data_IF_048788820465
#
_entry.id   IF_048788820465
#
_cell.length_a   1.000
_cell.length_b   1.000
_cell.length_c   1.000
_cell.angle_alpha   90.00
_cell.angle_beta   90.00
_cell.angle_gamma   90.00
#
_symmetry.space_group_name_H-M   'P 1'
#
loop_
_entity.id
_entity.type
_entity.pdbx_description
1 polymer ?
#
# COMPACT_ATOMS: atom_id res chain seq x y z
N UNK A 1 9.36 -3.41 15.56
CA UNK A 1 8.37 -3.27 14.28
C UNK A 1 7.65 -1.67 14.43
N UNK A 2 7.94 -0.98 13.60
CA UNK A 2 7.42 0.35 13.63
C UNK A 2 6.00 0.17 13.25
N UNK A 3 4.84 1.97 13.66
CA UNK A 3 3.67 2.28 13.68
C UNK A 3 3.86 2.71 12.16
N UNK A 4 2.72 2.67 11.56
CA UNK A 4 1.94 4.11 10.80
C UNK A 4 0.69 4.20 10.93
N UNK A 5 0.31 5.04 10.31
CA UNK A 5 -1.13 5.36 10.45
C UNK A 5 -1.42 5.61 8.65
N UNK A 6 -2.89 5.64 8.83
CA UNK A 6 -3.56 5.63 7.13
C UNK A 6 -4.02 6.72 7.27
N UNK A 7 -4.11 7.82 6.32
CA UNK A 7 -4.90 9.06 5.99
C UNK A 7 -6.32 8.85 5.59
N UNK A 8 -6.14 7.91 4.51
CA UNK A 8 -7.43 7.75 3.99
C UNK A 8 -7.57 8.41 2.25
N UNK A 9 -8.41 8.12 1.51
CA UNK A 9 -8.67 9.50 0.63
C UNK A 9 -9.92 9.66 0.41
N UNK A 10 -11.21 9.08 1.30
CA UNK A 10 -12.46 9.17 0.29
C UNK A 10 -12.85 9.97 1.21
N UNK A 11 -14.63 10.50 0.40
CA UNK A 11 -15.72 11.27 0.89
C UNK A 11 -15.72 11.97 -0.07
N UNK A 12 -16.78 13.00 0.41
CA UNK A 12 -17.22 13.88 -0.79
C UNK A 12 -16.17 15.19 -0.45
N UNK A 13 -15.85 15.52 0.68
CA UNK A 13 -15.03 16.78 0.63
C UNK A 13 -13.81 15.83 1.69
N UNK A 14 -12.42 16.46 0.86
CA UNK A 14 -11.63 15.88 1.71
C UNK A 14 -11.30 16.86 3.25
N UNK A 15 -11.33 16.06 4.11
CA UNK A 15 -10.80 16.28 5.35
C UNK A 15 -9.59 15.58 6.22
N UNK A 16 -8.10 16.71 6.28
CA UNK A 16 -7.19 15.77 6.95
C UNK A 16 -7.51 16.40 8.30
N UNK A 17 -7.28 15.48 9.38
CA UNK A 17 -7.43 16.06 10.52
C UNK A 17 -5.84 16.04 11.08
N UNK A 18 -5.36 16.51 11.05
CA UNK A 18 -4.00 17.03 11.49
C UNK A 18 -3.49 17.55 12.87
N UNK A 19 -4.79 17.70 13.87
CA UNK A 19 -4.71 17.07 15.36
C UNK A 19 -4.13 15.84 15.29
N UNK A 20 -4.99 15.08 15.10
CA UNK A 20 -5.12 13.40 15.03
C UNK A 20 -3.76 13.22 14.39
N UNK A 21 -3.04 13.90 13.66
CA UNK A 21 -1.42 13.39 12.89
C UNK A 21 -0.65 13.75 13.99
N UNK A 22 -0.64 14.98 14.67
CA UNK A 22 0.39 15.27 15.41
C UNK A 22 0.28 14.53 16.86
N UNK A 23 -1.06 14.56 17.08
CA UNK A 23 -1.26 13.48 18.33
C UNK A 23 -0.29 12.13 18.08
N UNK A 24 -0.60 11.00 17.20
CA UNK A 24 0.38 9.78 16.38
C UNK A 24 1.68 10.46 16.49
N UNK A 25 2.24 11.58 16.19
CA UNK A 25 3.53 11.79 15.80
C UNK A 25 3.74 11.59 17.77
N UNK A 26 3.08 12.39 18.32
CA UNK A 26 3.46 12.71 19.63
C UNK A 26 3.71 11.48 20.46
N UNK A 27 2.76 10.38 20.21
CA UNK A 27 2.84 9.02 20.77
C UNK A 27 3.92 7.64 20.05
N UNK A 28 5.14 8.44 18.96
CA UNK A 28 6.05 7.70 18.90
C UNK A 28 5.55 7.18 17.35
N UNK A 29 4.82 7.18 16.84
CA UNK A 29 4.27 6.75 15.15
C UNK A 29 5.04 6.91 14.24
N UNK A 30 5.57 5.93 13.55
CA UNK A 30 7.24 6.05 12.70
C UNK A 30 6.33 7.18 11.34
N UNK A 31 5.69 6.46 10.34
CA UNK A 31 5.13 7.10 9.61
C UNK A 31 3.56 7.44 9.61
N UNK A 32 3.62 8.15 8.37
CA UNK A 32 1.79 8.46 7.69
C UNK A 32 1.82 8.46 6.53
N UNK A 33 0.62 7.86 6.02
CA UNK A 33 0.37 7.42 4.47
C UNK A 33 -1.06 7.68 3.80
N UNK A 34 -0.99 8.38 2.89
CA UNK A 34 -1.50 9.38 2.14
C UNK A 34 -2.00 8.24 0.59
N UNK A 35 -2.89 8.10 0.06
CA UNK A 35 -4.05 7.29 -0.53
C UNK A 35 -4.29 8.03 -1.81
N UNK A 36 -4.32 7.43 -3.05
CA UNK A 36 -5.48 8.23 -4.56
C UNK A 36 -5.60 6.85 -4.93
N UNK A 37 -7.30 6.80 -5.39
CA UNK A 37 -8.01 6.28 -6.28
C UNK A 37 -8.39 6.58 -7.59
N UNK A 38 -9.52 7.67 -7.33
CA UNK A 38 -10.74 8.11 -7.74
C UNK A 38 -11.07 9.39 -7.54
N UNK A 39 -10.85 9.73 -6.16
CA UNK A 39 -11.05 11.22 -5.26
C UNK A 39 -9.43 12.36 -5.16
N UNK A 40 -9.67 12.24 -3.76
CA UNK A 40 -7.70 13.38 -3.66
C UNK A 40 -6.71 12.56 -4.31
N UNK A 41 -5.91 13.00 -4.70
CA UNK A 41 -4.26 13.02 -5.25
C UNK A 41 -3.53 12.30 -4.01
N UNK A 42 -2.58 11.62 -4.07
CA UNK A 42 -1.44 11.23 -3.04
C UNK A 42 -0.62 11.96 -2.45
N UNK A 43 0.21 12.72 -3.44
CA UNK A 43 0.70 14.21 -3.21
C UNK A 43 0.40 15.17 -2.52
N UNK A 44 -0.55 16.30 -3.14
CA UNK A 44 -0.71 17.06 -2.53
C UNK A 44 -1.04 17.28 -0.45
N UNK A 45 -1.84 15.86 -0.53
CA UNK A 45 -1.71 15.95 1.28
C UNK A 45 -0.91 15.14 1.56
N UNK A 46 0.11 14.82 0.97
CA UNK A 46 1.12 14.50 1.63
C UNK A 46 2.37 15.17 1.81
N UNK A 47 2.08 16.54 0.71
CA UNK A 47 2.95 18.15 0.86
C UNK A 47 2.30 18.36 1.90
N UNK A 48 1.11 18.62 2.12
CA UNK A 48 0.61 19.60 3.24
C UNK A 48 0.76 19.11 4.53
N UNK A 49 0.91 17.70 4.54
CA UNK A 49 0.93 17.33 6.30
C UNK A 49 2.76 17.37 6.50
N UNK A 50 3.21 17.34 5.90
CA UNK A 50 5.05 17.45 5.77
C UNK A 50 5.32 18.60 6.43
N UNK A 51 4.42 19.74 5.27
CA UNK A 51 4.79 21.16 5.68
C UNK A 51 4.20 21.35 7.37
N UNK A 52 3.05 20.18 8.33
CA UNK A 52 2.58 20.80 9.55
C UNK A 52 3.03 19.39 10.64
N UNK A 53 3.88 19.30 10.37
CA UNK A 53 4.88 18.09 11.48
C UNK A 53 6.47 17.60 11.38
N UNK A 54 7.10 17.76 12.26
CA UNK A 54 8.54 17.86 12.54
C UNK A 54 9.16 16.51 12.27
N UNK A 55 8.49 15.06 12.66
CA UNK A 55 9.06 14.16 12.85
C UNK A 55 8.90 12.92 11.61
N UNK A 56 7.29 12.75 12.14
CA UNK A 56 6.67 11.18 10.71
C UNK A 56 6.73 11.70 10.10
N UNK A 57 7.45 10.54 9.40
CA UNK A 57 7.77 10.64 8.02
C UNK A 57 6.56 10.45 7.52
N UNK A 58 6.48 10.90 6.09
CA UNK A 58 4.88 10.15 5.14
C UNK A 58 4.97 10.17 3.55
N UNK A 59 4.38 9.18 3.57
CA UNK A 59 4.66 8.36 2.63
C UNK A 59 3.12 8.25 1.59
N UNK A 60 3.08 7.87 0.44
CA UNK A 60 1.96 7.26 -0.15
C UNK A 60 1.75 5.98 -0.54
N UNK A 61 0.07 5.89 -0.39
CA UNK A 61 -0.10 4.38 0.56
C UNK A 61 -1.47 3.77 -0.89
N UNK A 62 -1.63 4.17 -2.04
CA UNK A 62 -0.51 4.49 -2.94
C UNK A 62 -0.54 5.59 -3.81
N UNK A 63 0.49 5.84 -4.54
CA UNK A 63 0.40 6.92 -5.65
C UNK A 63 0.39 6.03 -7.08
N UNK A 64 -0.73 6.00 -8.15
CA UNK A 64 -0.96 5.57 -9.06
C UNK A 64 -0.24 5.34 -9.93
N UNK A 65 0.74 4.61 -10.13
CA UNK A 65 2.08 4.54 -11.55
C UNK A 65 0.96 5.06 -12.91
N UNK A 66 0.01 5.05 -13.34
CA UNK A 66 -1.02 5.43 -14.26
C UNK A 66 -0.82 6.42 -14.60
N UNK A 67 -1.07 7.41 -13.45
CA UNK A 67 -1.14 8.84 -13.65
C UNK A 67 -0.29 9.65 -14.01
N UNK A 68 1.33 9.17 -13.73
CA UNK A 68 2.49 9.83 -13.47
C UNK A 68 3.19 9.10 -14.24
N UNK A 69 4.21 9.95 -14.97
CA UNK A 69 5.50 9.06 -15.42
C UNK A 69 6.58 8.64 -14.72
N UNK A 70 7.24 8.19 -14.39
CA UNK A 70 8.40 7.34 -13.24
C UNK A 70 9.56 8.98 -13.06
N UNK A 71 9.30 9.83 -14.19
CA UNK A 71 10.34 10.88 -14.27
C UNK A 71 9.64 11.80 -13.11
N UNK A 72 8.10 11.85 -13.29
CA UNK A 72 7.38 13.00 -12.44
C UNK A 72 7.66 12.35 -11.26
N UNK A 73 7.02 11.18 -10.85
CA UNK A 73 6.87 10.31 -9.70
C UNK A 73 8.91 10.87 -8.94
N UNK A 74 10.11 10.43 -9.36
CA UNK A 74 10.90 10.89 -8.92
C UNK A 74 11.51 12.09 -8.71
N UNK A 75 11.13 12.91 -9.35
CA UNK A 75 11.19 14.31 -9.23
C UNK A 75 10.09 14.75 -8.01
N UNK A 76 9.12 14.37 -8.00
CA UNK A 76 8.45 14.67 -6.55
C UNK A 76 8.75 14.62 -5.69
N UNK A 77 9.06 13.15 -5.57
CA UNK A 77 10.15 12.13 -4.61
C UNK A 77 10.84 12.95 -3.96
N UNK A 78 12.29 13.79 -4.80
CA UNK A 78 13.17 13.95 -4.52
C UNK A 78 12.79 15.36 -3.74
N UNK A 79 11.73 16.16 -4.56
CA UNK A 79 11.21 17.40 -4.02
C UNK A 79 10.72 17.40 -2.40
N UNK A 80 9.97 16.14 -2.30
CA UNK A 80 9.49 16.61 -1.10
C UNK A 80 10.50 16.04 -0.30
N UNK A 81 11.67 14.95 -0.06
CA UNK A 81 12.06 14.59 0.65
C UNK A 81 13.21 15.95 1.21
N UNK A 82 13.40 16.36 0.12
CA UNK A 82 14.17 17.47 0.39
C UNK A 82 13.55 18.66 1.16
N UNK A 83 12.59 19.31 0.92
CA UNK A 83 11.47 19.83 1.44
C UNK A 83 11.45 19.36 2.98
N UNK A 84 11.44 18.30 3.05
CA UNK A 84 10.82 17.58 4.50
C UNK A 84 12.02 16.97 5.29
N UNK A 85 13.30 17.51 4.69
CA UNK A 85 14.68 16.83 5.88
C UNK A 85 14.76 15.50 5.67
N UNK A 86 14.28 15.00 4.43
CA UNK A 86 14.58 12.99 4.64
C UNK A 86 13.46 12.69 4.61
N UNK A 87 12.14 12.91 5.32
CA UNK A 87 11.02 12.28 5.72
C UNK A 87 9.61 11.60 4.72
N UNK A 88 10.12 11.93 3.20
CA UNK A 88 9.26 11.85 2.41
C UNK A 88 10.06 10.34 2.41
N UNK A 89 8.69 9.41 1.95
CA UNK A 89 8.58 8.03 1.58
C UNK A 89 7.88 7.47 0.12
N UNK A 90 8.01 6.80 -0.84
CA UNK A 90 7.33 6.70 -2.10
C UNK A 90 6.86 5.03 -1.90
N UNK A 91 5.42 5.07 -2.25
CA UNK A 91 4.53 4.04 -2.37
C UNK A 91 3.77 3.94 -3.41
N UNK A 92 4.37 2.83 -4.62
CA UNK A 92 3.28 2.70 -5.77
C UNK A 92 2.57 1.53 -5.94
N UNK A 93 1.49 1.95 -7.00
CA UNK A 93 0.52 0.58 -6.89
C UNK A 93 0.12 0.67 -8.75
N UNK A 94 0.62 -0.35 -8.80
CA UNK A 94 -0.83 -0.73 -10.38
C UNK A 94 -1.97 0.07 -10.68
N UNK A 95 -2.87 0.17 -9.98
CA UNK A 95 -4.11 0.17 -9.54
C UNK A 95 -4.90 -0.94 -10.32
N UNK A 96 -6.20 -1.05 -10.23
CA UNK A 96 -6.99 -2.12 -11.26
C UNK A 96 -7.48 -1.58 -12.38
N UNK A 97 -7.99 -2.40 -13.81
CA UNK A 97 -7.56 -2.70 -14.41
C UNK A 97 -8.66 -0.98 -15.32
N UNK A 98 -9.98 -1.12 -14.00
CA UNK A 98 -11.37 -0.30 -14.17
C UNK A 98 -11.02 1.15 -14.27
N UNK A 99 -9.86 1.64 -13.34
CA UNK A 99 -9.63 2.88 -13.00
C UNK A 99 -8.45 3.11 -13.55
N UNK A 100 -7.09 2.29 -14.28
CA UNK A 100 -6.15 2.18 -15.25
C UNK A 100 -6.94 3.18 -16.72
N UNK A 101 -7.95 1.75 -17.41
CA UNK A 101 -8.47 1.95 -18.25
C UNK A 101 -10.01 3.26 -18.53
N UNK A 102 -10.43 2.96 -17.34
CA UNK A 102 -11.64 3.98 -17.30
C UNK A 102 -11.30 5.21 -16.73
N UNK A 103 -10.51 5.62 -16.11
CA UNK A 103 -10.18 6.68 -15.55
C UNK A 103 -9.13 7.33 -15.87
N UNK A 104 -7.67 7.09 -16.05
CA UNK A 104 -6.64 7.15 -16.53
C UNK A 104 -6.72 7.39 -18.36
N UNK A 105 -7.38 6.51 -18.64
CA UNK A 105 -7.32 5.93 -20.23
C UNK A 105 -5.88 5.76 -21.02
N UNK A 106 -5.39 4.91 -20.66
CA UNK A 106 -4.18 4.44 -20.67
C UNK A 106 -4.30 2.81 -20.25
N UNK A 107 -3.64 1.69 -21.23
CA UNK A 107 -3.72 0.41 -21.39
C UNK A 107 -3.05 0.24 -19.99
N UNK A 108 -3.72 -1.10 -19.56
CA UNK A 108 -3.69 -1.19 -18.01
C UNK A 108 -2.29 -2.46 -18.07
N UNK A 109 -2.22 -3.35 -19.63
CA UNK A 109 -0.80 -3.96 -19.99
C UNK A 109 -0.31 -4.77 -18.91
N UNK A 110 1.02 -4.85 -18.33
CA UNK A 110 1.49 -5.90 -17.71
C UNK A 110 2.08 -5.22 -16.18
N UNK A 111 1.12 -5.42 -15.07
CA UNK A 111 1.00 -4.66 -14.14
C UNK A 111 2.38 -4.98 -13.28
N UNK A 112 3.21 -6.17 -13.37
CA UNK A 112 4.45 -6.47 -12.52
C UNK A 112 5.78 -6.30 -13.09
N UNK A 113 5.42 -6.26 -14.94
CA UNK A 113 6.54 -5.66 -15.66
C UNK A 113 6.46 -4.34 -15.55
N UNK A 114 5.09 -3.05 -15.41
CA UNK A 114 5.59 -2.28 -15.39
C UNK A 114 5.91 -1.53 -13.86
N UNK A 115 5.73 -2.10 -12.58
CA UNK A 115 6.43 -1.74 -11.57
C UNK A 115 7.76 -2.34 -11.90
N UNK A 116 8.13 -3.16 -12.30
CA UNK A 116 9.76 -3.43 -12.27
C UNK A 116 10.71 -2.16 -12.86
N UNK A 117 9.84 -1.99 -13.90
CA UNK A 117 10.54 -0.95 -15.21
C UNK A 117 10.42 0.63 -14.24
N UNK A 118 9.26 0.81 -13.63
CA UNK A 118 8.93 2.38 -12.75
C UNK A 118 9.81 2.39 -11.91
N UNK A 119 9.92 1.25 -11.26
CA UNK A 119 10.98 1.57 -9.71
C UNK A 119 12.28 1.64 -10.27
N UNK A 120 13.03 0.66 -11.21
CA UNK A 120 14.07 0.84 -11.86
C UNK A 120 14.67 2.01 -12.61
N UNK A 121 13.21 2.64 -13.10
CA UNK A 121 13.57 4.19 -14.17
C UNK A 121 14.28 5.05 -12.41
N UNK A 122 12.73 5.22 -11.74
CA UNK A 122 12.79 6.00 -10.67
C UNK A 122 14.42 5.86 -10.19
N UNK A 123 14.99 4.51 -9.23
CA UNK A 123 16.44 4.55 -8.56
C UNK A 123 17.01 4.95 -9.22
N UNK A 124 17.26 4.69 -10.91
CA UNK A 124 18.49 5.35 -11.74
C UNK A 124 18.34 7.01 -12.02
N UNK A 125 17.64 7.46 -11.91
CA UNK A 125 16.75 9.03 -12.00
C UNK A 125 18.21 9.71 -10.17
N UNK A 126 17.34 8.60 -9.29
CA UNK A 126 17.80 8.72 -7.60
C UNK A 126 19.11 8.82 -7.65
N UNK A 127 20.10 7.78 -8.42
CA UNK A 127 21.32 7.38 -8.25
C UNK A 127 22.12 8.72 -9.04
N UNK A 128 21.61 9.25 -10.29
CA UNK A 128 22.29 10.05 -10.85
C UNK A 128 23.86 10.32 -11.08
N UNK A 129 24.18 8.73 -11.65
CA UNK A 129 25.14 8.09 -12.00
C UNK A 129 25.68 8.64 -13.63
N UNK A 130 24.37 8.26 -14.26
CA UNK A 130 24.23 8.78 -15.87
C UNK A 130 23.18 9.54 -16.52
N UNK A 131 22.90 10.07 -17.70
CA UNK A 131 21.38 10.36 -18.26
C UNK A 131 21.22 9.11 -18.15
N UNK A 132 19.20 9.33 -17.91
CA UNK A 132 18.34 7.93 -17.60
C UNK A 132 18.16 7.42 -18.79
N UNK A 133 18.77 6.21 -19.06
CA UNK A 133 18.33 5.50 -20.31
C UNK A 133 16.98 3.91 -20.07
N UNK A 134 16.29 3.29 -20.35
CA UNK A 134 15.59 2.57 -20.30
C UNK A 134 14.66 2.18 -21.80
N UNK A 135 15.39 0.85 -21.69
CA UNK A 135 14.61 0.50 -23.10
C UNK A 135 13.40 -0.89 -22.45
N UNK A 136 11.78 -0.58 -22.36
CA UNK A 136 11.30 -2.28 -21.88
C UNK A 136 9.79 -2.19 -22.58
N UNK A 137 8.80 -2.77 -22.01
CA UNK A 137 7.81 -2.76 -22.19
C UNK A 137 6.95 -1.83 -22.53
N UNK A 138 7.18 -0.79 -21.17
CA UNK A 138 5.64 0.19 -21.03
C UNK A 138 6.44 1.24 -20.77
N UNK A 139 7.65 1.70 -20.83
CA UNK A 139 8.18 2.84 -20.84
C UNK A 139 9.66 2.36 -21.72
N UNK A 140 10.38 3.67 -22.81
CA UNK A 140 11.13 3.50 -23.12
C UNK A 140 11.64 4.95 -23.48
N UNK A 141 13.27 5.40 -22.59
CA UNK A 141 13.54 6.55 -22.30
C UNK A 141 15.35 6.81 -23.32
N UNK A 142 15.48 7.26 -24.02
CA UNK A 142 14.23 8.20 -24.78
C UNK A 142 13.43 7.53 -25.30
N UNK A 143 12.08 8.38 -25.38
CA UNK A 143 10.95 7.91 -25.99
C UNK A 143 11.59 8.01 -27.97
N UNK A 144 11.53 6.00 -28.41
CA UNK A 144 11.76 6.07 -29.60
C UNK A 144 10.39 5.43 -30.71
N UNK A 145 9.28 5.97 -29.70
CA UNK A 145 8.05 5.66 -30.55
C UNK A 145 7.87 6.22 -32.40
N UNK A 146 7.28 5.45 -33.25
CA UNK A 146 6.68 6.03 -34.66
C UNK A 146 6.25 7.78 -34.36
N UNK A 147 5.59 7.89 -33.82
CA UNK A 147 5.35 9.55 -33.40
C UNK A 147 5.87 10.26 -32.70
N UNK A 148 7.29 9.76 -32.46
CA UNK A 148 8.29 10.75 -31.77
C UNK A 148 9.19 11.66 -33.11
N UNK A 149 9.18 12.68 -32.54
CA UNK A 149 9.73 13.95 -33.13
C UNK A 149 11.36 13.64 -33.25
N UNK A 150 11.87 12.49 -32.90
CA UNK A 150 13.62 12.34 -33.16
C UNK A 150 14.38 13.37 -32.40
N UNK A 151 13.57 14.38 -31.62
CA UNK A 151 14.77 14.92 -30.67
C UNK A 151 15.38 14.77 -29.18
N UNK A 152 14.36 13.72 -28.91
CA UNK A 152 14.52 13.03 -27.54
C UNK A 152 16.37 12.47 -27.19
N UNK A 153 16.67 13.03 -26.03
CA UNK A 153 17.81 12.90 -25.64
C UNK A 153 18.01 12.28 -24.13
N UNK A 154 18.72 11.27 -23.67
CA UNK A 154 18.44 10.98 -22.63
C UNK A 154 19.70 12.40 -21.27
N UNK A 155 18.09 12.20 -20.36
CA UNK A 155 18.30 13.50 -19.34
C UNK A 155 18.89 12.69 -18.43
N UNK A 156 20.41 13.67 -17.33
CA UNK A 156 20.30 13.90 -16.00
C UNK A 156 19.63 14.59 -15.32
N UNK A 157 18.63 14.20 -13.97
CA UNK A 157 18.28 15.31 -13.20
C UNK A 157 19.19 15.91 -12.71
N UNK A 158 18.84 17.39 -12.43
CA UNK A 158 19.47 18.65 -12.18
C UNK A 158 19.76 18.78 -10.39
N UNK A 159 18.32 17.94 -9.91
CA UNK A 159 18.53 18.05 -8.48
C UNK A 159 19.22 17.00 -7.90
N UNK A 160 19.83 16.89 -7.00
CA UNK A 160 20.41 15.75 -6.73
C UNK A 160 19.72 15.00 -5.43
N UNK A 161 19.14 13.95 -5.27
CA UNK A 161 18.39 13.00 -4.70
C UNK A 161 19.21 12.07 -3.03
N UNK A 162 18.50 12.25 -2.49
CA UNK A 162 19.14 11.24 -1.19
C UNK A 162 18.61 9.98 -1.74
N UNK A 163 19.54 8.86 -2.22
CA UNK A 163 19.15 7.77 -2.98
C UNK A 163 18.83 6.91 -1.92
N UNK A 164 18.32 6.71 -0.30
CA UNK A 164 17.89 6.09 0.47
C UNK A 164 16.62 6.66 0.27
N UNK A 165 16.04 7.18 -0.55
CA UNK A 165 14.66 7.24 -0.11
C UNK A 165 13.81 6.01 -0.78
N UNK A 166 13.12 5.39 0.41
CA UNK A 166 12.20 4.29 0.09
C UNK A 166 11.36 4.29 -0.50
N UNK A 167 11.14 2.70 -1.18
CA UNK A 167 10.27 2.49 -2.28
C UNK A 167 9.77 1.69 -2.12
N UNK A 168 8.04 1.72 -1.52
CA UNK A 168 6.98 0.63 -1.59
C UNK A 168 6.57 0.24 -2.54
N UNK A 169 5.49 -1.00 -3.00
CA UNK A 169 4.98 -1.28 -3.68
C UNK A 169 3.67 -2.31 -3.43
N UNK A 170 2.27 -2.04 -3.90
CA UNK A 170 1.70 -2.83 -3.36
C UNK A 170 1.31 -3.73 -4.05
N UNK A 171 0.95 -5.01 -3.41
CA UNK A 171 0.55 -6.51 -3.79
C UNK A 171 0.04 -7.46 -3.21
N UNK A 172 -0.78 -8.31 -3.73
CA UNK A 172 -1.24 -9.51 -2.85
C UNK A 172 -1.04 -10.82 -3.73
N UNK A 173 -0.68 -10.33 -5.18
CA UNK A 173 -0.29 -11.89 -5.83
C UNK A 173 0.81 -12.00 -6.33
N UNK A 174 1.60 -13.80 -6.00
CA UNK A 174 2.60 -14.45 -5.86
C UNK A 174 3.68 -13.86 -6.82
N UNK A 175 2.80 -13.46 -7.88
CA UNK A 175 4.04 -12.73 -9.47
C UNK A 175 4.41 -11.56 -8.71
N UNK A 176 3.48 -10.70 -8.24
CA UNK A 176 3.20 -9.36 -7.37
C UNK A 176 4.33 -8.91 -6.44
N UNK A 177 4.14 -9.98 -5.26
CA UNK A 177 5.05 -9.99 -4.28
C UNK A 177 6.26 -10.18 -4.67
N UNK A 178 6.98 -10.89 -5.44
CA UNK A 178 8.07 -11.92 -6.38
C UNK A 178 8.84 -10.41 -6.55
N UNK A 179 7.94 -10.07 -7.73
CA UNK A 179 8.35 -8.76 -8.44
C UNK A 179 8.67 -7.41 -7.60
N UNK A 180 7.66 -7.34 -6.45
CA UNK A 180 8.05 -5.93 -5.37
C UNK A 180 9.03 -5.90 -5.12
N UNK A 181 9.60 -7.54 -4.26
CA UNK A 181 10.20 -7.59 -3.45
C UNK A 181 11.98 -7.40 -4.70
N UNK A 182 12.06 -7.94 -5.80
CA UNK A 182 12.83 -7.93 -6.43
C UNK A 182 13.55 -6.41 -6.67
N UNK A 183 12.90 -4.88 -6.28
CA UNK A 183 12.93 -3.97 -7.20
C UNK A 183 12.99 -3.24 -6.39
N UNK A 184 12.00 -3.10 -5.39
CA UNK A 184 10.89 -2.33 -4.22
C UNK A 184 11.84 -2.00 -2.67
N UNK A 185 11.77 -1.35 -1.86
CA UNK A 185 12.52 -1.44 -0.27
C UNK A 185 11.24 -2.09 0.56
N UNK A 186 9.98 -2.14 0.07
CA UNK A 186 8.85 -2.71 1.14
C UNK A 186 7.49 -2.79 0.28
N UNK A 187 6.54 -3.63 0.50
CA UNK A 187 5.22 -4.29 -0.12
C UNK A 187 4.45 -3.89 0.94
N UNK A 188 3.27 -2.96 0.56
CA UNK A 188 2.01 -3.03 1.53
C UNK A 188 0.73 -4.62 1.33
N UNK A 189 0.94 -5.67 1.42
CA UNK A 189 0.02 -6.10 1.34
C UNK A 189 -1.26 -5.46 2.38
N UNK A 190 -2.57 -6.17 1.98
CA UNK A 190 -4.11 -6.55 2.58
C UNK A 190 -4.13 -7.36 3.51
N UNK A 191 -5.05 -7.81 4.24
CA UNK A 191 -5.36 -8.64 4.63
C UNK A 191 -4.69 -9.96 5.45
N UNK A 192 -3.24 -9.04 5.54
CA UNK A 192 -2.29 -10.06 6.24
C UNK A 192 -2.76 -10.89 7.54
N UNK A 193 -2.35 -12.18 7.56
CA UNK A 193 -2.42 -12.96 9.08
C UNK A 193 -1.30 -12.71 9.70
N UNK A 194 -1.12 -12.37 10.62
CA UNK A 194 0.03 -12.00 11.12
C UNK A 194 0.28 -13.77 11.52
N UNK A 195 -0.18 -14.39 12.19
CA UNK A 195 -0.13 -15.77 12.53
C UNK A 195 0.32 -16.67 11.39
N UNK A 196 -0.19 -16.25 10.38
CA UNK A 196 0.38 -17.46 8.82
C UNK A 196 0.95 -16.65 7.87
N UNK A 197 2.34 -15.94 8.21
CA UNK A 197 2.98 -15.20 7.55
C UNK A 197 3.47 -16.09 6.08
N UNK A 198 3.53 -17.14 5.86
CA UNK A 198 4.27 -18.12 5.41
C UNK A 198 3.04 -17.47 4.00
N UNK A 199 1.68 -17.55 4.05
CA UNK A 199 1.05 -17.05 2.51
C UNK A 199 1.57 -16.21 1.59
N UNK A 200 2.71 -15.04 2.69
CA UNK A 200 2.93 -14.33 1.92
C UNK A 200 4.55 -14.05 1.51
N UNK A 201 5.70 -14.74 2.45
CA UNK A 201 6.73 -14.84 2.92
C UNK A 201 7.37 -15.41 1.88
N UNK A 202 7.07 -16.70 0.96
CA UNK A 202 8.19 -17.45 0.48
C UNK A 202 8.06 -16.93 -1.11
N UNK A 203 6.59 -16.14 -1.43
CA UNK A 203 6.74 -15.12 -2.69
C UNK A 203 7.77 -14.05 -2.39
N UNK A 204 8.05 -13.48 -1.44
CA UNK A 204 8.58 -12.12 -0.67
C UNK A 204 10.30 -12.84 -1.39
N UNK A 205 10.24 -13.82 -0.17
CA UNK A 205 11.97 -14.58 -0.67
C UNK A 205 12.24 -14.51 -1.77
N UNK A 206 11.23 -15.40 -2.68
CA UNK A 206 11.54 -15.91 -4.04
C UNK A 206 12.33 -14.07 -4.77
N UNK A 207 11.85 -13.11 -4.73
CA UNK A 207 12.08 -11.89 -5.10
C UNK A 207 13.49 -11.60 -4.78
N UNK A 208 13.14 -11.29 -3.65
CA UNK A 208 14.83 -10.98 -2.75
C UNK A 208 15.91 -11.96 -3.04
N UNK A 209 15.54 -12.82 -3.13
CA UNK A 209 16.66 -13.86 -3.39
C UNK A 209 17.34 -13.15 -5.18
N UNK A 210 16.65 -13.23 -6.01
CA UNK A 210 16.85 -12.00 -7.01
C UNK A 210 17.63 -11.40 -7.53
N UNK A 211 17.27 -10.35 -6.52
CA UNK A 211 18.40 -9.43 -5.68
C UNK A 211 19.32 -9.16 -4.83
N UNK A 212 19.48 -10.36 -4.54
CA UNK A 212 20.24 -10.49 -3.39
C UNK A 212 20.63 -10.16 -2.19
N UNK A 213 19.19 -9.88 -1.80
CA UNK A 213 18.51 -9.19 -0.46
C UNK A 213 17.96 -10.29 0.44
N UNK A 214 17.56 -10.05 1.31
CA UNK A 214 16.82 -10.57 2.22
C UNK A 214 15.63 -10.43 2.97
N UNK A 215 14.98 -10.68 4.14
CA UNK A 215 14.18 -10.15 4.69
C UNK A 215 14.59 -8.45 5.68
N UNK A 216 15.36 -9.06 6.10
CA UNK A 216 16.20 -8.10 6.96
C UNK A 216 16.02 -6.75 5.84
N UNK A 217 16.42 -6.85 4.96
CA UNK A 217 16.44 -5.63 3.71
C UNK A 217 15.23 -4.91 3.36
N UNK A 218 14.13 -5.58 3.47
CA UNK A 218 12.77 -5.58 3.20
C UNK A 218 11.97 -5.38 4.60
N UNK A 219 11.08 -3.94 3.85
CA UNK A 219 9.20 -3.62 4.87
C UNK A 219 8.46 -4.34 4.23
N UNK A 220 7.98 -5.02 4.94
CA UNK A 220 6.35 -5.69 4.70
C UNK A 220 5.57 -4.93 6.03
N UNK A 221 4.83 -4.29 5.33
CA UNK A 221 3.98 -3.12 5.50
C UNK A 221 2.46 -3.20 5.71
N UNK A 222 2.25 -3.98 6.04
CA UNK A 222 0.43 -4.65 6.40
C UNK A 222 -0.89 -3.17 6.31
N UNK A 223 -1.60 -2.97 5.83
CA UNK A 223 -2.94 -2.40 6.30
C UNK A 223 -3.78 -3.05 6.89
N UNK A 224 -3.77 -2.34 8.22
CA UNK A 224 -4.52 -3.02 9.55
C UNK A 224 -5.78 -2.17 9.88
N UNK A 225 -6.56 -2.41 10.04
CA UNK A 225 -7.86 -1.39 10.13
C UNK A 225 -8.00 -1.55 11.89
N UNK A 226 -8.20 -0.28 12.65
CA UNK A 226 -8.67 -0.52 14.02
C UNK A 226 -10.05 -0.18 14.18
N UNK A 227 -10.90 -0.50 14.72
CA UNK A 227 -12.30 -0.10 15.35
C UNK A 227 -12.71 -0.58 16.83
N UNK A 228 -12.41 0.62 17.77
CA UNK A 228 -12.68 -0.07 19.09
C UNK A 228 -13.85 0.28 19.42
N UNK A 229 -14.60 -0.58 20.17
CA UNK A 229 -15.78 -0.57 20.85
C UNK A 229 -16.80 -2.10 21.36
N UNK A 230 -17.38 -1.91 22.28
CA UNK A 230 -17.85 -2.97 23.50
C UNK A 230 -18.81 -3.57 22.45
N UNK A 231 -19.88 -3.39 21.58
CA UNK A 231 -20.24 -3.93 20.66
C UNK A 231 -19.53 -4.87 19.41
N UNK A 232 -18.98 -6.15 19.75
CA UNK A 232 -17.96 -6.50 18.62
C UNK A 232 -18.25 -6.84 16.83
N UNK A 233 -19.60 -7.11 16.66
CA UNK A 233 -20.08 -7.30 15.79
C UNK A 233 -20.40 -5.87 14.85
N UNK A 234 -20.68 -5.13 15.84
CA UNK A 234 -20.63 -3.69 15.07
C UNK A 234 -19.46 -3.26 14.65
N UNK A 235 -18.37 -3.33 15.69
CA UNK A 235 -16.99 -3.16 14.92
C UNK A 235 -16.79 -3.90 13.81
N UNK A 236 -17.09 -5.36 13.31
CA UNK A 236 -16.73 -5.87 12.44
C UNK A 236 -17.37 -5.49 11.16
N UNK A 237 -18.28 -4.96 10.82
CA UNK A 237 -19.69 -4.43 10.06
C UNK A 237 -18.83 -3.63 9.08
N UNK A 238 -18.28 -2.55 9.10
CA UNK A 238 -17.59 -1.46 8.30
C UNK A 238 -16.36 -2.15 7.78
N UNK A 239 -15.60 -3.03 8.63
CA UNK A 239 -15.00 -3.90 7.49
C UNK A 239 -15.18 -5.54 6.74
N UNK A 240 -16.14 -6.13 6.99
CA UNK A 240 -17.08 -6.82 6.44
C UNK A 240 -17.49 -6.35 5.05
N UNK A 241 -18.25 -4.89 5.56
CA UNK A 241 -18.92 -4.39 4.01
C UNK A 241 -17.59 -4.33 2.55
N UNK A 242 -15.99 -3.40 3.41
CA UNK A 242 -15.11 -3.18 3.01
C UNK A 242 -14.37 -4.71 1.99
N UNK A 243 -14.69 -5.66 3.05
CA UNK A 243 -13.75 -6.84 2.61
C UNK A 243 -14.74 -7.35 1.42
N UNK A 244 -16.33 -7.28 1.60
CA UNK A 244 -17.30 -7.66 0.63
C UNK A 244 -17.29 -6.66 -0.71
N UNK A 245 -16.85 -5.57 -0.58
CA UNK A 245 -16.98 -5.04 -1.92
C UNK A 245 -15.25 -5.21 -2.66
N UNK A 246 -14.58 -5.85 -2.23
CA UNK A 246 -13.29 -6.28 -2.64
C UNK A 246 -13.24 -7.45 -3.18
N UNK A 247 -13.54 -8.46 -2.30
CA UNK A 247 -13.68 -10.04 -3.05
C UNK A 247 -14.39 -10.12 -3.71
N UNK A 248 -15.98 -9.41 -3.57
CA UNK A 248 -16.66 -9.41 -4.57
C UNK A 248 -17.30 -8.99 -5.70
N UNK A 249 -16.88 -7.67 -5.78
CA UNK A 249 -16.63 -6.25 -6.49
C UNK A 249 -16.07 -5.97 -7.74
N UNK A 250 -14.36 -6.23 -6.59
CA UNK A 250 -13.65 -5.56 -7.57
C UNK A 250 -12.62 -6.30 -8.70
N UNK A 251 -13.18 -6.93 -9.94
CA UNK A 251 -12.99 -7.52 -10.38
C UNK A 251 -14.35 -8.25 -11.54
N UNK A 252 -14.01 -9.16 -12.62
CA UNK A 252 -14.72 -9.97 -13.27
C UNK A 252 -14.54 -11.07 -12.83
N UNK A 253 -15.85 -12.06 -12.50
CA UNK A 253 -16.49 -13.15 -11.85
C UNK A 253 -14.93 -13.94 -12.12
N UNK A 254 -14.28 -14.08 -13.28
CA UNK A 254 -13.32 -14.99 -13.55
C UNK A 254 -11.85 -14.25 -13.22
N UNK A 255 -11.98 -13.00 -12.52
CA UNK A 255 -10.35 -12.30 -12.86
C UNK A 255 -10.86 -11.55 -11.38
N UNK A 256 -10.84 -11.51 -10.30
CA UNK A 256 -10.96 -10.76 -9.12
C UNK A 256 -9.53 -11.32 -8.34
N UNK A 257 -8.40 -10.31 -8.66
CA UNK A 257 -7.74 -10.50 -7.38
C UNK A 257 -7.47 -11.02 -6.00
N UNK A 258 -8.47 -10.23 -5.45
CA UNK A 258 -8.98 -10.40 -3.70
C UNK A 258 -9.89 -11.54 -3.39
N UNK A 259 -10.49 -12.37 -4.79
CA UNK A 259 -11.10 -13.64 -4.46
C UNK A 259 -10.05 -14.15 -4.30
N UNK A 260 -9.32 -14.26 -5.68
CA UNK A 260 -8.90 -15.25 -5.53
C UNK A 260 -7.42 -15.54 -4.31
N UNK A 261 -6.94 -14.15 -3.95
CA UNK A 261 -6.32 -14.00 -2.32
C UNK A 261 -6.94 -14.71 -1.00
N UNK A 262 -8.35 -14.00 -1.15
CA UNK A 262 -8.98 -14.56 0.27
C UNK A 262 -9.26 -16.40 -0.33
N UNK A 263 -9.56 -17.00 -1.10
CA UNK A 263 -9.24 -18.33 -1.26
C UNK A 263 -7.73 -18.58 -1.13
N UNK A 264 -6.82 -18.33 -1.43
CA UNK A 264 -5.29 -19.14 -0.88
C UNK A 264 -5.13 -18.55 0.63
N UNK A 265 -6.15 -17.63 0.98
CA UNK A 265 -6.30 -17.79 2.55
C UNK A 265 -6.96 -18.75 3.24
N UNK A 266 -7.41 -19.69 2.72
CA UNK A 266 -8.03 -20.68 3.10
C UNK A 266 -9.94 -20.53 3.21
N UNK A 267 -10.39 -19.63 2.83
CA UNK A 267 -11.51 -19.39 2.38
C UNK A 267 -12.32 -19.30 1.25
N UNK A 268 -11.96 -20.63 0.23
CA UNK A 268 -12.72 -20.60 -0.89
C UNK A 268 -14.16 -20.61 -0.63
N UNK A 269 -14.72 -21.06 0.06
CA UNK A 269 -16.84 -21.25 -0.07
C UNK A 269 -17.07 -19.81 -0.07
N UNK A 270 -16.10 -19.24 0.96
CA UNK A 270 -16.54 -17.92 1.53
C UNK A 270 -16.48 -16.65 0.16
N UNK A 271 -15.36 -17.09 -0.56
CA UNK A 271 -15.25 -16.06 -1.28
C UNK A 271 -15.64 -16.08 -2.52
N UNK A 272 -16.37 -17.65 -3.03
CA UNK A 272 -17.27 -18.39 -3.97
C UNK A 272 -18.85 -17.18 -3.38
N UNK A 273 -19.15 -17.56 -2.25
CA UNK A 273 -20.76 -17.00 -1.92
C UNK A 273 -20.40 -15.50 -1.75
N UNK A 274 -19.52 -14.65 -1.22
CA UNK A 274 -19.43 -13.48 -1.29
C UNK A 274 -19.37 -12.61 -2.68
N UNK A 275 -18.71 -13.46 -3.53
CA UNK A 275 -18.78 -12.93 -5.29
C UNK A 275 -20.18 -13.01 -5.62
N UNK A 276 -20.81 -14.44 -5.77
CA UNK A 276 -22.05 -14.61 -6.03
C UNK A 276 -23.37 -13.79 -6.03
N UNK A 277 -23.07 -13.50 -4.54
CA UNK A 277 -24.11 -12.52 -3.95
C UNK A 277 -24.20 -11.28 -4.09
N UNK A 278 -22.48 -10.71 -4.31
CA UNK A 278 -22.31 -8.94 -4.42
C UNK A 278 -22.52 -8.65 -6.20
N UNK A 279 -21.87 -9.65 -6.73
CA UNK A 279 -22.78 -9.50 -8.49
C UNK A 279 -24.14 -9.47 -8.64
N UNK A 280 -24.99 -10.62 -7.56
CA UNK A 280 -26.42 -10.27 -8.17
C UNK A 280 -27.18 -9.15 -7.15
N UNK A 281 -25.86 -8.27 -6.62
CA UNK A 281 -26.70 -7.12 -6.08
C UNK A 281 -27.08 -7.60 -4.67
N UNK A 282 -27.18 -8.43 -3.98
CA UNK A 282 -27.23 -8.55 -2.72
C UNK A 282 -26.05 -8.68 -1.74
N UNK A 283 -25.66 -7.09 -1.88
CA UNK A 283 -24.17 -6.80 -0.98
C UNK A 283 -24.45 -6.96 0.29
N UNK A 284 -25.63 -6.53 0.92
CA UNK A 284 -26.02 -6.74 2.42
C UNK A 284 -25.68 -7.93 2.88
N UNK A 285 -25.76 -9.40 1.63
CA UNK A 285 -25.91 -10.62 2.42
C UNK A 285 -24.48 -11.29 2.04
N UNK A 286 -23.87 -10.28 1.02
CA UNK A 286 -22.87 -10.40 0.78
C UNK A 286 -21.78 -10.03 1.70
N UNK A 287 -21.87 -9.35 2.60
CA UNK A 287 -21.16 -8.71 3.72
C UNK A 287 -21.64 -9.26 4.60
N UNK A 288 -22.57 -10.07 5.22
CA UNK A 288 -22.87 -11.10 5.85
C UNK A 288 -22.29 -12.44 5.53
N UNK A 289 -21.66 -12.63 4.62
CA UNK A 289 -20.80 -13.66 4.21
C UNK A 289 -19.61 -13.50 4.98
N UNK A 290 -18.66 -13.14 4.76
CA UNK A 290 -17.32 -12.60 5.20
C UNK A 290 -17.41 -13.27 6.34
N UNK A 291 -16.52 -13.81 6.59
CA UNK A 291 -16.42 -14.71 8.09
C UNK A 291 -15.60 -13.43 9.27
N UNK A 292 -16.17 -13.63 10.39
CA UNK A 292 -15.33 -12.81 11.22
C UNK A 292 -14.28 -13.05 11.85
N UNK A 293 -13.84 -14.77 11.50
CA UNK A 293 -12.40 -15.30 11.95
C UNK A 293 -11.42 -14.37 10.49
N UNK A 294 -12.14 -14.19 9.80
CA UNK A 294 -11.30 -13.68 7.95
C UNK A 294 -10.95 -11.91 9.19
N UNK A 295 -11.87 -11.46 9.47
CA UNK A 295 -11.82 -10.01 9.97
C UNK A 295 -11.29 -10.15 11.36
N UNK A 296 -10.51 -10.67 11.93
CA UNK A 296 -10.54 -11.07 13.35
C UNK A 296 -8.97 -11.29 12.98
N UNK A 297 -8.61 -11.93 12.46
CA UNK A 297 -7.40 -12.35 11.81
C UNK A 297 -6.24 -11.26 10.84
N UNK A 298 -7.33 -10.22 10.44
CA UNK A 298 -6.31 -9.48 9.58
C UNK A 298 -6.52 -8.07 9.99
N UNK A 299 -6.93 -7.66 10.92
CA UNK A 299 -7.74 -6.73 11.69
C UNK A 299 -8.02 -6.43 13.31
N UNK A 300 -8.13 -5.14 13.33
CA UNK A 300 -7.99 -5.29 15.18
C UNK A 300 -9.49 -4.53 15.79
N UNK A 301 -10.44 -5.43 16.21
CA UNK A 301 -11.63 -4.91 16.29
C UNK A 301 -12.00 -5.28 17.63
N UNK A 302 -13.39 -4.19 18.61
CA UNK A 302 -14.14 -5.20 19.40
C UNK A 302 -13.68 -3.95 20.62
N UNK A 303 -13.84 -4.48 21.76
CA UNK A 303 -13.41 -3.83 23.00
C UNK A 303 -11.68 -3.73 23.50
N UNK A 304 -11.09 -2.88 24.09
CA UNK A 304 -9.52 -2.63 24.68
C UNK A 304 -8.63 -3.73 25.01
N UNK A 305 -9.87 -4.73 25.37
CA UNK A 305 -9.15 -5.76 26.19
C UNK A 305 -8.75 -6.90 25.01
N UNK A 306 -9.59 -7.10 23.97
CA UNK A 306 -9.72 -8.00 22.68
C UNK A 306 -8.22 -7.48 21.80
N UNK A 307 -8.82 -5.95 21.37
CA UNK A 307 -7.64 -5.59 20.42
C UNK A 307 -6.24 -5.63 21.46
N UNK A 308 -5.82 -5.72 22.79
CA UNK A 308 -4.66 -6.25 23.17
C UNK A 308 -4.40 -7.88 23.00
N UNK A 309 -5.59 -8.24 22.89
CA UNK A 309 -4.72 -10.02 22.42
C UNK A 309 -4.61 -10.34 21.38
N UNK A 310 -4.95 -9.36 20.49
CA UNK A 310 -4.79 -9.80 18.96
C UNK A 310 -3.81 -8.62 18.68
N UNK A 311 -3.04 -7.73 19.22
CA UNK A 311 -2.09 -7.18 18.98
C UNK A 311 -0.77 -8.03 19.71
N UNK A 312 -1.09 -9.20 20.17
CA UNK A 312 0.17 -10.02 20.49
C UNK A 312 0.59 -10.79 19.35
N UNK A 313 -0.06 -11.16 18.94
CA UNK A 313 0.22 -12.35 17.24
C UNK A 313 0.73 -10.83 16.19
N UNK A 314 0.84 -9.67 16.58
CA UNK A 314 1.24 -8.82 15.31
C UNK A 314 2.74 -8.38 15.92
N UNK A 315 2.99 -8.66 17.46
CA UNK A 315 4.08 -8.44 17.93
C UNK A 315 5.13 -9.13 17.72
N UNK A 316 4.27 -10.50 18.08
CA UNK A 316 5.39 -12.36 17.72
C UNK A 316 5.61 -12.01 15.79
N UNK A 317 5.26 -11.47 14.70
CA UNK A 317 5.35 -11.29 13.46
C UNK A 317 6.48 -10.41 13.34
N UNK A 318 6.12 -9.00 14.29
CA UNK A 318 6.97 -7.85 13.74
C UNK A 318 8.39 -8.59 14.44
N UNK A 319 8.67 -9.34 15.67
CA UNK A 319 9.93 -10.47 16.90
C UNK A 319 10.41 -11.17 15.47
N UNK A 320 9.19 -11.88 14.72
CA UNK A 320 9.80 -12.75 13.71
C UNK A 320 10.26 -12.11 12.36
N UNK A 321 10.18 -10.64 12.36
CA UNK A 321 10.65 -10.19 11.22
C UNK A 321 10.44 -10.09 9.62
N UNK A 322 8.71 -10.90 10.19
CA UNK A 322 8.04 -11.04 9.48
C UNK A 322 6.79 -9.74 8.64
N UNK A 323 6.61 -8.82 9.15
CA UNK A 323 6.27 -7.33 9.34
C UNK A 323 7.56 -6.47 9.63
N UNK A 324 7.52 -5.40 9.73
CA UNK A 324 8.47 -4.50 9.43
C UNK A 324 7.89 -3.49 10.15
N UNK A 325 6.81 -2.75 9.74
CA UNK A 325 5.75 -1.50 9.58
C UNK A 325 4.40 -2.40 10.15
N UNK A 326 3.92 -2.22 10.74
CA UNK A 326 1.86 -1.88 10.62
C UNK A 326 1.54 -0.89 10.68
N UNK A 327 0.00 -0.82 9.64
CA UNK A 327 0.18 0.54 9.24
C UNK A 327 -1.70 0.45 9.61
N UNK A 328 -2.20 1.68 10.31
CA UNK A 328 -2.83 1.63 11.13
C UNK A 328 -3.92 2.49 10.68
N UNK A 329 -5.30 1.79 10.10
CA UNK A 329 -6.55 2.57 10.01
C UNK A 329 -7.55 3.23 11.09
N UNK A 330 -7.05 3.90 11.81
CA UNK A 330 -8.32 4.23 12.97
C UNK A 330 -8.24 5.77 12.62
N UNK A 331 -9.48 5.68 13.07
CA UNK A 331 -10.39 7.00 12.89
C UNK A 331 -10.67 7.96 14.93
N UNK A 332 -10.31 6.48 15.48
CA UNK A 332 -10.39 6.76 17.43
C UNK A 332 -9.35 7.29 18.02
N UNK A 333 -9.01 8.30 18.34
CA UNK A 333 -7.56 8.62 19.46
C UNK A 333 -7.22 7.89 20.10
N UNK A 334 -8.31 7.42 20.89
CA UNK A 334 -8.17 6.04 21.85
C UNK A 334 -7.35 4.74 21.82
N UNK A 335 -7.94 4.70 19.74
CA UNK A 335 -7.83 3.04 19.18
C UNK A 335 -5.91 3.45 19.08
N UNK A 336 -5.44 4.74 18.67
CA UNK A 336 -3.75 5.09 18.42
C UNK A 336 -3.41 4.97 19.87
N UNK A 337 -3.53 5.53 20.88
CA UNK A 337 -3.11 5.37 22.38
C UNK A 337 -3.13 3.85 22.81
N UNK A 338 -4.31 3.64 22.59
CA UNK A 338 -3.96 2.09 23.05
C UNK A 338 -2.56 1.12 22.02
N UNK A 339 -3.01 0.93 21.02
CA UNK A 339 -1.82 0.59 19.82
C UNK A 339 -0.32 0.61 20.41
N UNK A 340 -0.28 2.19 20.28
CA UNK A 340 1.11 3.16 21.37
C UNK A 340 1.56 2.15 22.29
N UNK A 341 0.52 2.10 23.14
CA UNK A 341 0.95 1.95 24.91
C UNK A 341 1.61 0.66 24.55
N UNK A 342 0.44 -0.27 23.19
CA UNK A 342 1.35 -2.09 23.80
C UNK A 342 2.47 -2.37 22.75
N UNK A 343 2.70 -1.09 21.91
CA UNK A 343 3.49 -2.06 20.67
C UNK A 343 4.93 -1.16 20.89
N UNK A 344 4.92 0.23 21.25
CA UNK A 344 6.00 0.96 21.45
C UNK A 344 7.13 0.81 22.67
#
# INVERSE_FOLDING_TARGET
MKLGILAGYGGKVLNIDIQRIKMAESLGYDSLWTAEAYGSDAVTPAAWILAQTDKIKVGTAIMQMPARSPACSAMTAMTLNQLSNGRFMVGLGASGPQVVEGWHGVAYGRPVTRVKEYVSIMKKIFAREAPVEHEGFHYSLPYNGEDGTGLGKSLKSILQADTSIPIYTASITPNGLAGSAEVADGVFPIWMNPSKPEALRGHIEKGLTKSGRTMLDYDVAPFVTCIMGDDLEACRMPIKGNMALYIGGMGARDKNFYNDYTKALGYEDAAATIQDLYLSGRKDEAMAAVPDELVDACHLVGPAEHIKEQLKAWKAAGLNGDVGSMLIGAGQPEALELIASEML
#
